data_IF_492652134860
#
_entry.id   IF_492652134860
#
_cell.length_a   1.000
_cell.length_b   1.000
_cell.length_c   1.000
_cell.angle_alpha   90.00
_cell.angle_beta   90.00
_cell.angle_gamma   90.00
#
_symmetry.space_group_name_H-M   'P 1'
#
loop_
_entity.id
_entity.type
_entity.pdbx_description
1 polymer ?
#
# COMPACT_ATOMS: atom_id res chain seq x y z
N UNK A 1 35.76 -29.55 -67.73
CA UNK A 1 35.89 -30.06 -67.50
C UNK A 1 35.30 -30.07 -66.30
N UNK A 2 33.87 -30.32 -65.14
CA UNK A 2 33.34 -30.05 -64.61
C UNK A 2 34.15 -30.67 -62.79
N UNK A 3 34.19 -29.91 -62.28
CA UNK A 3 34.53 -30.42 -60.20
C UNK A 3 34.10 -29.34 -59.68
N UNK A 4 32.71 -29.70 -59.05
CA UNK A 4 31.68 -29.21 -58.15
C UNK A 4 32.78 -28.63 -56.54
N UNK A 5 33.06 -27.36 -56.71
CA UNK A 5 32.87 -27.04 -55.38
C UNK A 5 31.27 -26.83 -54.72
N UNK A 6 30.61 -28.52 -54.33
CA UNK A 6 29.76 -28.41 -53.91
C UNK A 6 30.33 -28.47 -52.03
N UNK A 7 30.38 -27.84 -50.98
CA UNK A 7 30.27 -27.15 -49.70
C UNK A 7 29.28 -28.68 -49.20
N UNK A 8 29.41 -29.70 -48.66
CA UNK A 8 28.17 -30.38 -47.90
C UNK A 8 26.99 -29.48 -47.61
N UNK A 9 25.90 -29.47 -47.96
CA UNK A 9 24.70 -29.14 -47.36
C UNK A 9 24.28 -28.96 -46.08
N UNK A 10 25.03 -30.18 -45.65
CA UNK A 10 24.82 -30.50 -43.42
C UNK A 10 25.64 -29.26 -42.57
N UNK A 11 26.57 -29.09 -43.58
CA UNK A 11 27.54 -27.83 -42.70
C UNK A 11 26.85 -26.75 -42.18
N UNK A 12 26.27 -26.06 -43.22
CA UNK A 12 25.66 -25.20 -42.90
C UNK A 12 23.92 -24.98 -42.35
N UNK A 13 23.35 -26.13 -42.09
CA UNK A 13 22.20 -26.64 -41.54
C UNK A 13 23.03 -26.86 -40.01
N UNK A 14 23.85 -27.38 -39.58
CA UNK A 14 24.37 -28.03 -38.50
C UNK A 14 24.35 -26.38 -37.39
N UNK A 15 25.18 -25.51 -38.71
CA UNK A 15 25.82 -23.99 -38.13
C UNK A 15 24.32 -23.70 -37.60
N UNK A 16 23.27 -23.61 -38.40
CA UNK A 16 21.93 -23.02 -38.10
C UNK A 16 21.60 -23.59 -37.34
N UNK A 17 21.57 -24.52 -36.48
CA UNK A 17 20.59 -25.69 -35.61
C UNK A 17 21.48 -25.16 -34.59
N UNK A 18 22.89 -25.11 -34.16
CA UNK A 18 23.40 -24.69 -33.28
C UNK A 18 23.25 -23.24 -32.79
N UNK A 19 23.50 -21.89 -34.01
CA UNK A 19 22.79 -21.10 -34.21
C UNK A 19 21.27 -20.45 -33.19
N UNK A 20 20.46 -21.41 -33.30
CA UNK A 20 19.23 -21.20 -33.00
C UNK A 20 19.21 -22.03 -31.05
N UNK A 21 19.93 -23.03 -31.36
CA UNK A 21 20.17 -24.04 -29.74
C UNK A 21 20.62 -22.41 -28.67
N UNK A 22 21.41 -21.52 -28.98
CA UNK A 22 21.84 -20.71 -28.16
C UNK A 22 21.31 -19.54 -28.20
N UNK A 23 20.71 -19.10 -29.56
CA UNK A 23 19.31 -17.96 -29.17
C UNK A 23 18.46 -18.13 -28.42
N UNK A 24 17.64 -19.67 -28.63
CA UNK A 24 16.87 -19.89 -27.43
C UNK A 24 17.17 -20.13 -26.23
N UNK A 25 18.81 -20.53 -25.78
CA UNK A 25 18.94 -20.26 -24.43
C UNK A 25 18.88 -18.92 -24.09
N UNK A 26 19.65 -17.93 -25.00
CA UNK A 26 19.89 -16.67 -24.50
C UNK A 26 18.26 -15.88 -24.57
N UNK A 27 17.39 -16.13 -25.10
CA UNK A 27 16.03 -15.96 -25.11
C UNK A 27 15.03 -16.02 -23.66
N UNK A 28 15.24 -17.48 -23.75
CA UNK A 28 14.80 -18.47 -22.18
C UNK A 28 15.17 -17.35 -20.61
N UNK A 29 16.69 -17.16 -20.70
CA UNK A 29 17.14 -16.64 -19.93
C UNK A 29 16.85 -14.78 -19.48
N UNK A 30 16.54 -14.49 -20.81
CA UNK A 30 15.92 -12.86 -21.05
C UNK A 30 14.56 -12.89 -20.20
N UNK A 31 14.10 -13.85 -20.81
CA UNK A 31 12.00 -14.11 -20.00
C UNK A 31 12.35 -14.74 -18.74
N UNK A 32 13.33 -15.18 -18.13
CA UNK A 32 13.02 -15.40 -17.20
C UNK A 32 13.75 -14.86 -16.22
N UNK A 33 14.82 -13.55 -16.82
CA UNK A 33 14.89 -12.93 -16.02
C UNK A 33 14.06 -11.47 -15.69
N UNK A 34 13.58 -11.41 -16.59
CA UNK A 34 12.23 -10.48 -16.97
C UNK A 34 10.76 -10.82 -16.11
N UNK A 35 10.77 -12.24 -16.25
CA UNK A 35 9.93 -13.14 -14.95
C UNK A 35 10.01 -12.63 -13.37
N UNK A 36 11.27 -12.87 -13.18
CA UNK A 36 11.91 -12.61 -12.13
C UNK A 36 11.82 -10.99 -11.13
N UNK A 37 12.20 -10.05 -12.31
CA UNK A 37 11.94 -8.69 -11.96
C UNK A 37 10.40 -8.49 -12.11
N UNK A 38 9.78 -8.80 -13.35
CA UNK A 38 8.38 -8.45 -12.52
C UNK A 38 7.40 -9.15 -11.03
N UNK A 39 8.29 -10.41 -10.78
CA UNK A 39 7.67 -11.13 -9.72
C UNK A 39 8.42 -10.01 -8.20
N UNK A 40 9.56 -9.31 -8.38
CA UNK A 40 10.23 -8.42 -7.13
C UNK A 40 9.42 -7.52 -7.82
N UNK A 41 9.08 -7.28 -8.32
CA UNK A 41 8.03 -5.58 -8.36
C UNK A 41 6.66 -5.99 -8.12
N UNK A 42 6.06 -6.65 -8.28
CA UNK A 42 4.70 -7.07 -7.82
C UNK A 42 5.00 -7.10 -5.85
N UNK A 43 5.92 -7.95 -5.60
CA UNK A 43 5.88 -8.42 -4.09
C UNK A 43 6.87 -6.96 -3.81
N UNK A 44 7.40 -6.32 -4.17
CA UNK A 44 7.82 -5.26 -3.29
C UNK A 44 6.62 -3.99 -3.46
N UNK A 45 5.77 -4.20 -4.32
CA UNK A 45 4.62 -3.08 -4.33
C UNK A 45 3.68 -3.36 -3.05
N UNK A 46 3.49 -5.35 -3.14
CA UNK A 46 2.31 -5.86 -2.30
C UNK A 46 3.23 -5.15 -0.50
N UNK A 47 4.10 -5.28 -0.37
CA UNK A 47 5.11 -5.59 0.91
C UNK A 47 5.06 -4.00 1.05
N UNK A 48 5.37 -2.91 0.46
CA UNK A 48 5.26 -1.43 0.39
C UNK A 48 3.67 -0.74 1.07
N UNK A 49 2.66 -1.31 0.18
CA UNK A 49 1.77 -1.56 0.59
C UNK A 49 0.84 -1.77 2.13
N UNK A 50 1.53 -3.05 2.70
CA UNK A 50 1.12 -3.73 3.63
C UNK A 50 1.93 -2.58 4.59
N UNK A 51 3.22 -2.50 4.35
CA UNK A 51 4.07 -1.10 5.35
C UNK A 51 3.77 0.54 5.72
N UNK A 52 2.98 1.06 4.37
CA UNK A 52 2.68 1.90 4.55
C UNK A 52 1.43 2.38 5.12
N UNK A 53 0.23 1.35 4.15
CA UNK A 53 -1.10 1.46 4.62
C UNK A 53 -1.50 0.59 6.43
N UNK A 54 -0.16 0.49 6.79
CA UNK A 54 -0.30 -0.13 8.17
C UNK A 54 -0.02 0.74 9.54
N UNK A 55 -0.64 0.92 10.51
CA UNK A 55 -0.50 1.28 11.64
C UNK A 55 0.61 2.43 11.75
N UNK A 56 0.75 2.86 12.94
CA UNK A 56 1.60 3.73 12.55
C UNK A 56 3.04 2.88 13.84
N UNK A 57 1.99 2.72 15.02
CA UNK A 57 2.57 1.25 15.41
C UNK A 57 1.61 0.72 16.48
N UNK A 58 2.22 -0.85 15.71
CA UNK A 58 1.66 -1.96 16.16
C UNK A 58 1.93 -2.60 18.11
N UNK A 59 3.07 -2.00 18.73
CA UNK A 59 3.85 -2.65 19.11
C UNK A 59 3.50 -1.88 20.58
N UNK A 60 3.31 -0.62 20.50
CA UNK A 60 2.98 0.19 21.52
C UNK A 60 1.76 1.22 21.20
N UNK A 61 0.30 0.52 21.12
CA UNK A 61 -0.96 0.99 21.06
C UNK A 61 -0.98 2.61 22.16
N UNK A 62 -0.89 3.87 21.50
CA UNK A 62 -0.89 4.57 22.83
C UNK A 62 -2.15 5.45 21.88
N UNK A 63 -3.15 5.65 23.15
CA UNK A 63 -4.67 6.44 23.20
C UNK A 63 -3.95 7.96 22.75
N UNK A 64 -4.39 8.35 21.82
CA UNK A 64 -4.39 9.82 21.92
C UNK A 64 -5.48 10.25 21.75
N UNK A 65 -5.82 11.60 22.36
CA UNK A 65 -7.07 12.48 22.57
C UNK A 65 -7.27 13.32 21.57
N UNK A 66 -7.92 13.54 20.37
CA UNK A 66 -7.76 14.76 19.33
C UNK A 66 -8.77 15.00 19.20
N UNK A 67 -8.95 16.40 19.18
CA UNK A 67 -10.01 17.31 19.34
C UNK A 67 -10.69 17.68 17.93
N UNK A 68 -11.73 17.61 16.76
CA UNK A 68 -11.56 17.98 15.60
C UNK A 68 -12.52 19.19 15.58
N UNK A 69 -12.22 20.39 15.09
CA UNK A 69 -13.23 21.81 14.74
C UNK A 69 -13.83 21.56 14.30
N UNK A 70 -15.74 22.25 14.51
CA UNK A 70 -16.85 22.22 13.70
C UNK A 70 -16.37 22.75 12.10
N UNK A 71 -16.13 22.24 10.91
CA UNK A 71 -15.93 22.50 9.60
C UNK A 71 -14.64 22.12 9.34
N UNK A 72 -14.03 21.64 10.15
CA UNK A 72 -12.94 20.93 9.78
C UNK A 72 -12.72 20.26 8.23
N UNK A 73 -11.75 20.79 7.15
CA UNK A 73 -11.64 19.98 6.04
C UNK A 73 -10.55 18.59 6.46
N UNK A 74 -10.80 17.59 5.53
CA UNK A 74 -9.88 16.72 5.37
C UNK A 74 -8.57 16.94 5.36
N UNK A 75 -8.50 17.75 5.15
CA UNK A 75 -6.94 18.63 4.98
C UNK A 75 -6.67 19.22 6.61
N UNK A 76 -7.60 19.60 7.14
CA UNK A 76 -7.10 20.03 8.64
C UNK A 76 -7.48 19.00 9.30
N UNK A 77 -8.08 18.39 9.11
CA UNK A 77 -8.04 17.06 9.88
C UNK A 77 -7.04 16.26 9.82
N UNK A 78 -6.16 16.01 8.80
CA UNK A 78 -5.35 15.39 8.14
C UNK A 78 -3.77 16.09 8.91
N UNK A 79 -3.78 17.31 9.44
CA UNK A 79 -2.99 17.95 9.74
C UNK A 79 -2.76 17.70 10.83
N UNK A 80 -3.86 17.82 12.31
CA UNK A 80 -4.32 17.48 13.58
C UNK A 80 -3.83 16.38 14.08
N UNK A 81 -4.10 15.17 13.36
CA UNK A 81 -4.05 13.37 13.48
C UNK A 81 -2.34 13.49 13.65
N UNK A 82 -1.77 14.07 11.77
CA UNK A 82 -0.20 14.23 12.04
C UNK A 82 0.61 14.79 13.17
N UNK A 83 0.15 16.21 13.60
CA UNK A 83 0.55 16.44 14.74
C UNK A 83 0.46 16.29 15.69
N UNK A 84 -0.30 15.07 16.12
CA UNK A 84 -0.87 13.63 17.27
C UNK A 84 -0.51 12.69 17.45
N UNK A 85 0.61 12.36 15.97
CA UNK A 85 1.50 11.04 15.78
C UNK A 85 0.63 9.93 15.28
N UNK A 86 -1.02 10.30 14.69
CA UNK A 86 -1.52 9.32 15.06
C UNK A 86 -1.56 9.27 13.35
N UNK A 87 -1.17 9.63 12.59
CA UNK A 87 -0.83 9.39 10.89
C UNK A 87 0.26 10.10 10.37
N UNK A 88 1.32 9.10 10.02
CA UNK A 88 2.23 9.42 9.19
C UNK A 88 2.98 10.73 8.92
N UNK A 89 1.51 11.20 8.24
CA UNK A 89 1.70 12.69 6.89
C UNK A 89 0.79 13.04 7.04
N UNK A 90 -0.22 13.62 6.83
CA UNK A 90 -1.69 14.44 7.01
C UNK A 90 -2.19 14.72 5.06
N UNK A 91 -1.25 14.88 4.31
CA UNK A 91 -1.39 15.08 3.07
C UNK A 91 -1.79 13.55 2.57
N UNK A 92 -1.18 12.40 3.38
CA UNK A 92 -1.39 11.21 2.88
C UNK A 92 -3.11 10.30 3.18
N UNK A 93 -3.22 11.40 4.45
CA UNK A 93 -4.76 10.61 5.23
C UNK A 93 -5.73 11.82 3.99
N UNK A 94 -5.29 13.17 3.93
CA UNK A 94 -6.03 13.65 3.26
C UNK A 94 -6.28 12.79 1.33
N UNK A 95 -5.18 12.37 0.75
CA UNK A 95 -5.15 11.74 -0.12
C UNK A 95 -6.01 10.15 -0.52
N UNK A 96 -6.06 9.92 0.85
CA UNK A 96 -6.79 8.68 0.95
C UNK A 96 -7.95 8.56 1.22
N UNK A 97 -8.39 9.49 1.94
CA UNK A 97 -10.07 10.23 2.22
C UNK A 97 -10.76 10.59 0.77
N UNK A 98 -9.84 11.09 0.01
CA UNK A 98 -10.36 11.09 -1.16
C UNK A 98 -10.17 10.64 -2.32
N UNK A 99 -9.63 9.65 -2.41
CA UNK A 99 -9.23 8.27 -3.07
C UNK A 99 -10.86 7.25 -2.89
N UNK A 100 -10.82 7.16 -1.24
CA UNK A 100 -12.29 6.12 -1.12
C UNK A 100 -13.44 7.52 -1.14
N UNK A 101 -13.43 8.69 -1.79
CA UNK A 101 -14.49 9.64 -1.35
C UNK A 101 -15.51 9.46 -0.34
N UNK A 102 -14.32 9.44 0.52
CA UNK A 102 -15.09 9.35 1.91
C UNK A 102 -15.07 11.07 2.41
N UNK A 103 -16.46 11.51 3.34
CA UNK A 103 -16.43 12.85 3.42
C UNK A 103 -17.50 12.31 4.53
N UNK A 104 -18.15 13.74 4.95
CA UNK A 104 -19.11 13.30 6.37
C UNK A 104 -18.82 13.24 8.03
N UNK A 105 -17.04 13.66 7.92
CA UNK A 105 -16.46 13.87 9.08
C UNK A 105 -17.38 14.68 10.38
N UNK A 106 -17.25 13.80 11.74
CA UNK A 106 -18.35 14.65 12.85
C UNK A 106 -16.97 15.66 13.41
N UNK A 107 -17.42 16.60 13.96
CA UNK A 107 -16.53 17.36 14.64
C UNK A 107 -16.69 16.73 16.28
N UNK A 108 -15.82 16.71 17.25
CA UNK A 108 -16.02 16.34 18.39
C UNK A 108 -14.56 15.72 18.89
N UNK A 109 -14.26 15.43 20.08
CA UNK A 109 -13.56 15.09 20.90
C UNK A 109 -13.48 13.26 20.89
N UNK A 110 -12.35 12.84 20.15
CA UNK A 110 -12.32 11.55 20.04
C UNK A 110 -10.85 10.65 20.60
N UNK A 111 -10.87 9.74 21.05
CA UNK A 111 -10.15 8.73 21.83
C UNK A 111 -9.44 7.74 20.72
N UNK A 112 -8.08 7.99 19.94
CA UNK A 112 -7.51 7.63 18.53
C UNK A 112 -6.39 6.91 19.49
N UNK A 113 -5.92 5.63 18.54
CA UNK A 113 -4.99 4.54 18.55
C UNK A 113 -3.86 5.07 17.77
N UNK A 114 -2.96 4.88 17.80
CA UNK A 114 -1.58 5.34 16.61
C UNK A 114 -1.76 3.68 16.55
N UNK A 115 -2.22 2.56 16.80
CA UNK A 115 -2.27 1.12 16.37
C UNK A 115 -3.53 1.08 15.03
N UNK A 116 -4.61 2.13 15.16
CA UNK A 116 -5.43 1.75 14.34
C UNK A 116 -4.92 2.61 12.80
N UNK A 117 -5.72 1.65 11.87
CA UNK A 117 -5.27 1.76 10.23
C UNK A 117 -6.03 2.91 9.73
N UNK A 118 -5.76 3.43 8.60
CA UNK A 118 -6.55 4.75 7.85
C UNK A 118 -7.90 4.47 7.81
N UNK A 119 -8.09 3.24 7.41
CA UNK A 119 -9.43 2.98 7.42
C UNK A 119 -10.12 3.24 9.07
N UNK A 120 -9.84 2.92 9.85
CA UNK A 120 -10.49 2.58 11.11
C UNK A 120 -10.36 4.17 11.42
N UNK A 121 -9.47 4.60 11.50
CA UNK A 121 -9.44 6.51 11.84
C UNK A 121 -10.91 6.71 11.07
N UNK A 122 -10.75 7.03 9.73
CA UNK A 122 -11.84 7.24 8.77
C UNK A 122 -13.50 7.20 9.34
N UNK A 123 -13.78 5.78 9.66
CA UNK A 123 -14.54 5.22 10.28
C UNK A 123 -15.30 5.42 11.51
N UNK A 124 -13.85 5.56 12.38
CA UNK A 124 -14.52 6.52 14.00
C UNK A 124 -14.42 8.17 13.45
N UNK A 125 -13.84 9.05 12.58
CA UNK A 125 -14.31 10.20 12.84
C UNK A 125 -15.27 10.18 11.43
N UNK A 126 -16.15 9.03 11.14
CA UNK A 126 -17.75 9.21 10.32
C UNK A 126 -18.30 8.94 11.49
N UNK A 127 -18.36 8.07 12.10
CA UNK A 127 -19.40 7.20 13.29
C UNK A 127 -19.37 8.84 14.78
N UNK A 128 -18.22 9.23 14.90
CA UNK A 128 -18.91 10.04 15.93
C UNK A 128 -18.64 9.44 16.82
N UNK A 129 -17.62 8.83 17.13
CA UNK A 129 -17.51 7.87 18.53
C UNK A 129 -16.77 9.04 19.40
N UNK A 130 -17.90 9.59 19.99
CA UNK A 130 -17.44 10.83 21.20
C UNK A 130 -16.72 9.68 22.15
N UNK A 131 -16.04 9.87 22.92
CA UNK A 131 -15.72 9.24 24.29
C UNK A 131 -16.95 8.91 25.11
N UNK A 132 -16.66 7.60 25.09
CA UNK A 132 -17.65 6.71 26.04
C UNK A 132 -16.65 6.35 27.01
N UNK A 133 -17.05 7.46 27.69
CA UNK A 133 -16.50 7.45 28.73
C UNK A 133 -18.04 6.92 29.66
N UNK A 134 -18.60 6.16 30.66
CA UNK A 134 -19.94 5.71 31.00
C UNK A 134 -19.74 7.01 32.35
N UNK A 135 -19.94 7.97 31.83
CA UNK A 135 -20.21 9.08 33.05
C UNK A 135 -21.66 8.66 33.29
N UNK A 136 -22.30 8.57 33.04
CA UNK A 136 -23.62 8.23 33.39
C UNK A 136 -24.02 6.85 33.67
N UNK A 137 -23.10 6.89 35.30
CA UNK A 137 -23.65 5.42 35.90
C UNK A 137 -25.04 6.03 36.62
N UNK A 138 -26.43 6.29 35.90
CA UNK A 138 -27.13 6.01 36.43
C UNK A 138 -27.45 5.16 37.77
N UNK A 139 -26.70 6.08 38.93
CA UNK A 139 -27.01 5.23 40.09
C UNK A 139 -28.18 5.49 40.71
N UNK A 140 -29.03 4.12 40.19
CA UNK A 140 -30.97 4.42 40.89
C UNK A 140 -30.34 4.17 42.52
N UNK A 141 -30.85 5.15 43.15
CA UNK A 141 -31.25 4.64 45.04
C UNK A 141 -32.36 3.74 45.53
N UNK A 142 -32.76 2.89 45.65
CA UNK A 142 -33.87 1.75 46.07
C UNK A 142 -34.69 2.44 46.79
#
# INVERSE_FOLDING_TARGET
>A
MSNSNEKPRNELYEERVSQARTVRKIVFFCVMGLLILGIIFVFSAYFYMKNTLGPVDQENPEEVQVTIPIGSTANQIGTILEAEGLVKNGTLFRYYVRYKNESGFQAGDYKLSTAMTMDELIAALKEGRILQDPELVFTVPE
#
